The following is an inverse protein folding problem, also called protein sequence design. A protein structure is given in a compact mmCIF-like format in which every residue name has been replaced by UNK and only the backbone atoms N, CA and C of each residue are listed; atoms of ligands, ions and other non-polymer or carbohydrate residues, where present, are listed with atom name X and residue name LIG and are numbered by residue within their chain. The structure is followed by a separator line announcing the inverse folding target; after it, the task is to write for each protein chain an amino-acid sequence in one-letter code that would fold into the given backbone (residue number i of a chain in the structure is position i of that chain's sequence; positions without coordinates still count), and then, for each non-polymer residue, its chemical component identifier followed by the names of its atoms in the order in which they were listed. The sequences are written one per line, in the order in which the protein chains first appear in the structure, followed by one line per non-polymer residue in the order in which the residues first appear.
data_IF_840281607119
#
_entry.id   IF_840281607119
#
_cell.length_a   1.000
_cell.length_b   1.000
_cell.length_c   1.000
_cell.angle_alpha   90.00
_cell.angle_beta   90.00
_cell.angle_gamma   90.00
#
_symmetry.space_group_name_H-M   'P 1'
#
loop_
_entity.id
_entity.type
_entity.pdbx_description
1 polymer ?
#
# COMPACT_ATOMS: atom_id res chain seq x y z
N UNK A 1 0.65 14.42 -4.70
CA UNK A 1 0.98 15.62 -5.61
C UNK A 1 1.54 14.29 -6.41
N UNK A 2 1.28 13.76 -7.71
CA UNK A 2 2.60 13.02 -8.05
C UNK A 2 3.76 13.76 -7.99
N UNK A 3 4.99 12.53 -8.04
CA UNK A 3 6.24 13.13 -8.56
C UNK A 3 6.84 13.60 -8.82
N UNK A 4 7.76 14.21 -9.00
CA UNK A 4 8.10 15.37 -10.37
C UNK A 4 9.58 14.73 -10.42
N UNK A 5 10.07 14.08 -11.57
CA UNK A 5 11.20 13.72 -11.98
C UNK A 5 12.45 14.69 -11.12
N UNK A 6 13.20 14.07 -10.44
CA UNK A 6 14.39 14.66 -10.20
C UNK A 6 15.42 15.22 -11.29
N UNK A 7 15.36 14.73 -12.32
CA UNK A 7 16.22 15.43 -13.73
C UNK A 7 15.90 16.22 -14.11
N UNK A 8 14.41 16.40 -14.17
CA UNK A 8 13.49 17.90 -14.66
C UNK A 8 13.80 18.72 -13.66
N UNK A 9 13.81 18.64 -12.68
CA UNK A 9 13.67 19.90 -11.62
C UNK A 9 15.48 20.50 -11.77
N UNK A 10 16.21 19.23 -11.69
CA UNK A 10 17.83 19.21 -12.05
C UNK A 10 18.01 20.43 -13.29
N UNK A 11 17.19 20.08 -14.36
CA UNK A 11 17.08 20.86 -15.90
C UNK A 11 16.90 22.40 -15.57
N UNK A 12 15.48 22.55 -14.94
CA UNK A 12 15.03 23.70 -14.24
C UNK A 12 16.25 24.86 -13.56
N UNK A 13 16.82 23.67 -12.94
CA UNK A 13 18.02 24.64 -11.65
C UNK A 13 19.12 25.08 -12.67
N UNK A 14 19.51 24.25 -13.24
CA UNK A 14 20.59 24.55 -14.41
C UNK A 14 20.01 25.76 -15.41
N UNK A 15 18.83 25.28 -16.23
CA UNK A 15 18.51 26.76 -16.86
C UNK A 15 18.43 28.09 -15.78
N UNK A 16 18.14 28.27 -14.78
CA UNK A 16 18.19 29.43 -14.02
C UNK A 16 19.76 30.05 -13.77
N UNK A 17 20.16 28.79 -13.27
CA UNK A 17 21.91 29.41 -13.05
C UNK A 17 22.37 29.90 -14.64
N UNK A 18 22.13 29.17 -15.54
CA UNK A 18 22.82 29.72 -16.83
C UNK A 18 21.98 30.97 -17.22
N UNK A 19 20.51 31.16 -17.47
CA UNK A 19 20.06 32.35 -17.39
C UNK A 19 20.90 33.67 -16.72
N UNK A 20 21.01 33.46 -15.11
CA UNK A 20 21.34 34.57 -14.20
C UNK A 20 22.86 34.76 -14.66
N UNK A 21 23.61 33.96 -15.19
CA UNK A 21 25.33 33.97 -15.40
C UNK A 21 25.21 34.77 -17.19
N UNK A 22 24.48 34.47 -17.63
CA UNK A 22 24.22 34.72 -19.30
C UNK A 22 25.09 36.12 -19.75
N UNK A 23 24.97 37.56 -18.59
CA UNK A 23 25.21 38.48 -19.32
C UNK A 23 26.29 38.61 -19.09
N UNK A 24 27.23 37.77 -18.02
CA UNK A 24 28.39 37.87 -17.82
C UNK A 24 29.45 37.02 -17.74
N UNK A 25 28.91 35.99 -18.60
CA UNK A 25 29.89 34.73 -19.61
C UNK A 25 29.95 35.24 -20.78
N UNK A 26 31.64 35.15 -20.93
CA UNK A 26 31.81 35.76 -22.61
C UNK A 26 31.54 34.03 -23.73
N UNK A 27 31.72 34.55 -24.62
CA UNK A 27 31.57 33.08 -25.86
C UNK A 27 32.39 32.35 -25.75
N UNK A 28 33.65 32.83 -24.91
CA UNK A 28 34.94 31.98 -25.39
C UNK A 28 35.25 31.55 -23.80
N UNK A 29 34.26 31.39 -22.81
CA UNK A 29 34.48 30.55 -21.59
C UNK A 29 34.61 29.11 -21.66
N UNK A 30 35.49 28.38 -22.27
CA UNK A 30 35.30 26.87 -22.81
C UNK A 30 35.89 25.79 -21.79
N UNK A 31 36.28 26.74 -20.62
CA UNK A 31 36.18 26.00 -19.26
C UNK A 31 35.34 25.93 -18.57
N UNK A 32 34.26 26.95 -18.67
CA UNK A 32 33.13 26.68 -17.76
C UNK A 32 31.83 26.21 -18.55
N UNK A 33 32.00 26.57 -19.75
CA UNK A 33 31.05 25.45 -20.48
C UNK A 33 31.58 24.35 -20.17
N UNK A 34 32.46 23.51 -20.84
CA UNK A 34 32.73 22.17 -20.28
C UNK A 34 32.33 22.18 -18.60
N UNK A 35 32.58 22.71 -18.12
CA UNK A 35 32.02 22.27 -16.34
C UNK A 35 31.02 22.62 -16.66
N UNK A 36 29.77 23.25 -16.83
CA UNK A 36 28.96 23.00 -16.82
C UNK A 36 27.78 21.86 -17.42
N UNK A 37 28.86 21.39 -18.26
CA UNK A 37 28.33 19.84 -19.36
C UNK A 37 28.49 18.70 -18.41
N UNK A 38 29.91 19.14 -17.47
CA UNK A 38 29.81 17.95 -16.77
C UNK A 38 29.37 17.48 -15.89
N UNK A 39 27.87 17.35 -15.41
CA UNK A 39 26.96 16.71 -14.86
C UNK A 39 26.39 15.61 -14.68
N UNK A 40 27.00 14.88 -16.30
CA UNK A 40 26.20 13.44 -16.46
C UNK A 40 26.45 12.43 -15.02
N UNK A 41 27.62 12.51 -14.30
CA UNK A 41 27.17 11.45 -13.38
C UNK A 41 26.31 11.95 -12.59
N UNK A 42 25.74 13.09 -12.10
CA UNK A 42 24.29 14.07 -11.44
C UNK A 42 23.21 13.48 -12.50
N UNK A 43 22.83 13.60 -13.16
CA UNK A 43 21.78 13.28 -13.87
C UNK A 43 21.57 11.56 -14.28
N UNK A 44 22.56 10.71 -13.80
CA UNK A 44 22.78 9.42 -13.67
C UNK A 44 22.33 9.25 -12.18
N UNK A 45 22.41 9.76 -11.31
CA UNK A 45 22.07 9.26 -9.66
C UNK A 45 20.98 9.82 -9.69
N UNK A 46 19.89 11.04 -10.43
CA UNK A 46 18.53 11.58 -10.37
C UNK A 46 18.02 10.36 -10.93
N UNK A 47 18.51 10.23 -12.42
CA UNK A 47 17.53 9.11 -12.54
C UNK A 47 17.24 7.87 -12.15
N UNK A 48 18.35 7.26 -11.67
CA UNK A 48 18.21 6.30 -10.74
C UNK A 48 17.40 6.21 -9.58
N UNK A 49 17.12 7.43 -9.23
CA UNK A 49 15.89 7.90 -8.12
C UNK A 49 14.54 7.89 -8.67
N UNK A 50 14.28 8.57 -9.97
CA UNK A 50 13.20 8.67 -10.73
C UNK A 50 13.00 6.97 -11.25
N UNK A 51 13.72 6.19 -11.49
CA UNK A 51 13.26 4.82 -11.94
C UNK A 51 12.82 4.00 -10.84
N UNK A 52 13.06 4.35 -9.29
CA UNK A 52 12.15 3.76 -8.18
C UNK A 52 10.98 4.21 -8.45
N UNK A 53 10.73 5.54 -8.81
CA UNK A 53 9.18 6.29 -8.77
C UNK A 53 8.33 5.75 -9.74
N UNK A 54 9.21 5.70 -11.17
CA UNK A 54 8.47 4.76 -12.23
C UNK A 54 7.80 3.84 -12.39
N UNK A 55 8.69 2.82 -11.27
CA UNK A 55 7.97 1.56 -11.34
C UNK A 55 7.34 1.68 -10.33
N UNK A 56 6.36 1.90 -9.53
CA UNK A 56 5.61 2.38 -8.67
C UNK A 56 5.93 1.46 -7.82
N UNK A 57 7.53 0.87 -7.26
CA UNK A 57 8.17 0.31 -6.09
C UNK A 57 7.51 0.78 -5.17
N UNK A 58 6.80 0.54 -3.96
CA UNK A 58 6.50 0.75 -2.22
C UNK A 58 7.67 -0.42 -1.46
N UNK A 59 8.59 -0.17 -0.73
CA UNK A 59 8.91 -1.13 0.13
C UNK A 59 10.58 -0.66 0.17
N UNK A 60 10.44 -1.56 0.71
CA UNK A 60 12.70 -1.67 1.83
C UNK A 60 13.65 -1.53 0.77
N UNK A 61 13.18 -2.38 -0.35
CA UNK A 61 13.92 -1.84 -1.19
C UNK A 61 14.20 -1.14 -2.26
N UNK A 62 13.21 -0.44 -2.06
CA UNK A 62 13.25 1.11 -2.89
C UNK A 62 13.44 1.69 -1.90
N UNK A 63 13.35 1.55 -0.79
CA UNK A 63 13.76 2.95 -0.03
C UNK A 63 15.48 2.34 0.10
N UNK A 64 16.28 0.77 0.02
CA UNK A 64 17.50 1.08 0.02
C UNK A 64 17.95 1.76 -1.50
N UNK A 65 17.15 1.72 -2.57
CA UNK A 65 17.59 2.34 -3.90
C UNK A 65 17.64 3.67 -4.25
N UNK A 66 16.36 4.40 -3.49
CA UNK A 66 16.85 5.47 -2.94
C UNK A 66 17.53 6.24 -2.49
N UNK A 67 17.87 5.24 -1.31
CA UNK A 67 19.26 5.85 -0.21
C UNK A 67 20.28 5.69 -1.48
N UNK A 68 20.50 4.94 -2.08
CA UNK A 68 21.57 4.96 -2.66
C UNK A 68 21.91 5.90 -4.38
N UNK A 69 20.85 5.86 -4.55
CA UNK A 69 20.77 7.05 -5.48
C UNK A 69 21.08 8.69 -4.95
N UNK A 70 19.95 8.90 -3.19
CA UNK A 70 21.05 9.91 -2.70
C UNK A 70 22.23 10.47 -2.48
N UNK A 71 22.86 8.94 -1.93
CA UNK A 71 24.44 9.24 -1.96
C UNK A 71 25.22 9.38 -3.15
N UNK A 72 24.81 8.85 -4.32
CA UNK A 72 25.43 9.13 -5.33
C UNK A 72 25.47 10.38 -5.91
N UNK A 73 24.03 11.13 -5.47
CA UNK A 73 23.79 12.23 -6.02
C UNK A 73 24.47 13.40 -4.87
N UNK A 74 24.99 12.96 -3.76
CA UNK A 74 25.96 13.97 -3.30
C UNK A 74 27.01 14.15 -3.33
N UNK A 75 27.63 12.74 -4.13
CA UNK A 75 28.88 12.75 -4.11
C UNK A 75 29.12 13.16 -5.94
N UNK A 76 27.88 13.26 -6.69
CA UNK A 76 28.04 13.75 -8.18
C UNK A 76 28.15 15.16 -7.71
N UNK A 77 27.28 16.06 -7.07
CA UNK A 77 26.91 17.38 -6.55
C UNK A 77 28.25 17.78 -6.24
N UNK A 78 28.37 17.52 -5.17
CA UNK A 78 30.27 17.87 -4.72
C UNK A 78 31.03 17.88 -5.92
N UNK A 79 31.17 16.70 -6.58
CA UNK A 79 32.37 17.07 -7.62
C UNK A 79 31.82 18.11 -8.35
N UNK A 80 30.62 18.06 -8.87
CA UNK A 80 30.41 19.33 -9.92
C UNK A 80 30.25 20.62 -9.59
N UNK A 81 30.08 20.75 -8.34
CA UNK A 81 30.03 22.13 -7.91
C UNK A 81 31.40 22.49 -7.23
N UNK A 82 32.20 21.43 -6.97
CA UNK A 82 33.99 21.86 -7.04
C UNK A 82 34.58 22.43 -8.47
N UNK A 83 34.26 21.31 -9.52
CA UNK A 83 34.50 21.60 -10.82
C UNK A 83 33.92 23.14 -11.67
N UNK A 84 32.63 23.60 -11.22
CA UNK A 84 32.01 24.81 -11.74
C UNK A 84 32.35 25.93 -11.15
N UNK A 85 32.49 25.93 -9.15
CA UNK A 85 33.05 26.70 -8.76
C UNK A 85 35.25 27.12 -9.12
N UNK A 86 35.81 26.38 -9.61
CA UNK A 86 37.12 26.58 -10.28
C UNK A 86 36.96 26.91 -11.38
N UNK A 87 36.21 26.41 -12.39
CA UNK A 87 35.80 27.30 -13.91
C UNK A 87 35.55 29.42 -13.94
N UNK A 88 34.62 28.93 -12.33
CA UNK A 88 34.19 30.62 -12.39
C UNK A 88 35.67 31.39 -11.75
N UNK A 89 36.03 30.23 -11.14
CA UNK A 89 37.34 31.47 -10.49
C UNK A 89 38.40 32.04 -11.17
N UNK A 90 38.28 30.74 -11.95
CA UNK A 90 39.37 31.34 -13.06
C UNK A 90 39.66 32.19 -14.04
N UNK A 91 38.08 32.51 -14.38
CA UNK A 91 37.50 33.29 -15.88
C UNK A 91 37.04 34.48 -14.94
N UNK A 92 36.91 33.98 -13.62
CA UNK A 92 36.90 35.70 -13.04
C UNK A 92 37.93 36.30 -12.56
N UNK A 93 39.16 35.62 -12.55
CA UNK A 93 40.83 35.96 -12.26
C UNK A 93 41.60 36.71 -13.56
N UNK A 94 40.91 36.00 -14.93
CA UNK A 94 41.38 36.29 -15.86
C UNK A 94 41.00 37.81 -16.05
N UNK A 95 39.47 38.06 -15.72
CA UNK A 95 38.85 39.23 -16.38
C UNK A 95 38.93 41.16 -15.48
N UNK A 96 39.26 40.69 -14.17
CA UNK A 96 39.19 41.27 -13.36
C UNK A 96 37.85 42.03 -12.93
N UNK A 97 36.54 41.68 -13.61
CA UNK A 97 35.35 42.24 -13.57
C UNK A 97 34.83 41.97 -12.37
N UNK A 98 35.07 42.35 -11.05
CA UNK A 98 34.05 41.95 -9.95
C UNK A 98 32.62 42.19 -10.03
N UNK A 99 32.39 42.51 -11.05
CA UNK A 99 30.45 42.76 -10.85
C UNK A 99 29.91 41.48 -11.65
N UNK A 100 30.78 41.02 -12.37
CA UNK A 100 30.72 39.38 -12.82
C UNK A 100 30.70 38.66 -11.95
N UNK A 101 31.64 38.26 -11.39
CA UNK A 101 32.02 37.76 -10.37
C UNK A 101 31.38 37.58 -9.65
N UNK A 102 30.70 38.50 -8.49
CA UNK A 102 29.51 38.85 -7.54
C UNK A 102 28.26 38.22 -8.13
N UNK A 103 27.95 38.24 -9.29
CA UNK A 103 26.83 37.63 -9.91
C UNK A 103 26.79 36.36 -10.08
N UNK A 104 28.09 35.45 -10.54
CA UNK A 104 28.10 34.14 -10.71
C UNK A 104 28.48 33.59 -9.29
N UNK A 105 28.85 34.20 -8.16
CA UNK A 105 28.94 33.79 -6.78
C UNK A 105 27.69 33.46 -6.31
N UNK A 106 26.74 35.06 -6.58
CA UNK A 106 25.13 34.68 -6.12
C UNK A 106 24.52 33.28 -6.92
N UNK A 107 24.81 32.97 -7.97
CA UNK A 107 23.85 32.39 -9.20
C UNK A 107 24.43 30.90 -8.59
N UNK A 108 25.93 30.84 -8.14
CA UNK A 108 26.29 29.25 -7.46
C UNK A 108 25.69 29.12 -6.18
N UNK A 109 25.44 30.16 -4.98
CA UNK A 109 25.05 30.06 -4.06
C UNK A 109 23.34 29.74 -3.98
N UNK A 110 22.62 29.64 -4.93
CA UNK A 110 21.46 29.69 -5.29
C UNK A 110 21.42 28.12 -6.04
N UNK A 111 22.43 27.59 -6.88
CA UNK A 111 22.21 26.25 -7.42
C UNK A 111 22.55 25.57 -6.50
N UNK A 112 23.80 25.43 -5.74
CA UNK A 112 24.26 24.73 -4.91
C UNK A 112 23.04 24.40 -3.86
N UNK A 113 22.08 25.34 -3.49
CA UNK A 113 20.54 25.39 -2.91
C UNK A 113 19.95 24.37 -3.26
N UNK A 114 19.09 24.60 -4.66
CA UNK A 114 18.20 24.42 -5.65
C UNK A 114 18.69 22.34 -5.23
N UNK A 115 20.20 22.42 -5.54
CA UNK A 115 21.17 20.49 -5.42
C UNK A 115 20.84 20.23 -4.19
N UNK A 116 20.79 20.87 -3.36
CA UNK A 116 20.81 20.46 -1.74
C UNK A 116 18.94 20.19 -1.18
N UNK A 117 18.17 21.17 -1.95
CA UNK A 117 17.03 20.49 -2.00
C UNK A 117 16.87 19.00 -2.63
N UNK A 118 16.80 19.02 -4.07
CA UNK A 118 16.86 17.68 -4.34
C UNK A 118 17.10 16.46 -3.99
N UNK A 119 18.44 16.93 -3.10
CA UNK A 119 19.17 15.55 -1.78
C UNK A 119 17.95 15.59 -1.13
N UNK A 120 18.12 16.38 -0.32
CA UNK A 120 16.73 16.39 0.91
C UNK A 120 15.64 15.51 0.23
N UNK A 121 15.21 15.38 -0.96
CA UNK A 121 13.81 15.41 -1.68
C UNK A 121 14.12 14.01 -1.75
N UNK A 122 15.32 13.57 -1.92
CA UNK A 122 15.11 12.33 -2.13
C UNK A 122 15.50 10.95 -0.88
N UNK A 123 15.80 11.91 0.33
CA UNK A 123 15.95 11.01 1.69
C UNK A 123 14.55 11.06 2.24
N UNK A 124 13.98 12.23 1.94
CA UNK A 124 12.26 12.38 2.30
C UNK A 124 11.32 11.66 1.86
N UNK A 125 11.74 10.97 0.17
CA UNK A 125 11.20 9.38 -0.54
C UNK A 125 11.44 8.13 -0.04
N UNK A 126 13.00 8.12 0.30
CA UNK A 126 13.29 6.84 0.87
C UNK A 126 13.07 6.65 2.30
N UNK A 127 12.66 7.48 3.30
CA UNK A 127 11.99 7.51 4.25
C UNK A 127 10.73 7.43 4.50
N UNK A 128 10.04 8.01 3.48
CA UNK A 128 8.64 7.94 3.30
C UNK A 128 8.17 6.43 2.85
N UNK A 129 9.00 5.69 1.93
CA UNK A 129 9.06 4.37 1.33
C UNK A 129 9.42 3.03 2.31
N UNK A 130 9.96 3.70 3.70
CA UNK A 130 10.29 2.79 4.29
C UNK A 130 8.96 2.64 5.29
N UNK A 131 8.39 3.85 6.00
CA UNK A 131 7.33 3.99 6.58
C UNK A 131 5.90 3.18 5.97
N UNK A 132 6.05 3.23 4.90
CA UNK A 132 4.88 3.28 3.85
C UNK A 132 5.07 1.27 3.93
N UNK A 133 6.18 0.74 3.87
CA UNK A 133 6.67 -0.92 4.07
C UNK A 133 6.23 -1.34 4.75
N UNK A 134 6.76 -0.97 6.43
CA UNK A 134 6.82 -0.74 7.49
C UNK A 134 5.14 -0.89 7.80
N UNK A 135 4.19 -0.10 7.24
CA UNK A 135 2.79 0.22 7.55
C UNK A 135 1.91 -1.12 6.62
N UNK A 136 2.25 -1.38 5.85
CA UNK A 136 1.96 -2.41 5.27
C UNK A 136 1.95 -3.78 5.68
N UNK A 137 3.29 -3.99 6.40
CA UNK A 137 3.57 -5.38 7.02
C UNK A 137 2.53 -5.11 8.72
N UNK A 138 2.35 -4.21 9.18
CA UNK A 138 1.50 -3.91 10.13
C UNK A 138 0.25 -4.59 9.73
N UNK A 139 -0.25 -3.97 8.96
CA UNK A 139 -1.86 -4.19 7.96
C UNK A 139 -1.82 -5.32 7.72
N UNK A 140 -0.82 -6.22 7.27
CA UNK A 140 -0.74 -7.94 6.85
C UNK A 140 -1.13 -8.47 7.65
N UNK A 141 -0.41 -8.46 8.89
CA UNK A 141 -0.09 -9.20 10.17
C UNK A 141 -1.32 -8.62 10.73
N UNK A 142 -1.74 -7.80 10.90
CA UNK A 142 -3.12 -7.40 11.24
C UNK A 142 -4.70 -7.79 11.13
N UNK A 143 -4.34 -7.90 9.31
CA UNK A 143 -5.06 -8.90 8.50
C UNK A 143 -5.19 -10.54 8.84
N UNK A 144 -3.79 -10.65 9.24
CA UNK A 144 -3.77 -12.64 9.00
C UNK A 144 -4.00 -12.66 10.72
N UNK A 145 -4.21 -11.65 11.42
CA UNK A 145 -4.72 -11.72 12.87
C UNK A 145 -6.31 -12.03 12.71
N UNK A 146 -6.63 -10.95 11.91
CA UNK A 146 -8.45 -11.17 12.03
C UNK A 146 -8.89 -12.29 11.80
N UNK A 147 -8.14 -12.63 10.29
CA UNK A 147 -8.28 -13.90 9.95
C UNK A 147 -8.62 -14.83 10.45
N UNK A 148 -7.55 -15.55 11.54
CA UNK A 148 -7.36 -16.22 12.54
C UNK A 148 -8.51 -16.41 13.55
N UNK A 149 -8.57 -15.37 13.82
CA UNK A 149 -9.68 -14.99 15.02
C UNK A 149 -11.03 -15.44 14.49
N UNK A 150 -11.67 -15.13 13.36
CA UNK A 150 -12.51 -15.32 12.34
C UNK A 150 -12.67 -16.50 12.03
N UNK A 151 -11.68 -17.23 12.02
CA UNK A 151 -11.95 -18.90 11.55
C UNK A 151 -11.94 -19.54 13.08
N UNK A 152 -11.22 -19.53 14.00
CA UNK A 152 -11.94 -19.78 15.33
C UNK A 152 -12.99 -19.63 15.95
N UNK A 153 -13.82 -18.70 15.34
CA UNK A 153 -15.08 -18.26 15.69
C UNK A 153 -16.20 -19.40 14.97
N UNK A 154 -15.84 -19.24 13.30
CA UNK A 154 -16.47 -19.90 12.86
C UNK A 154 -17.20 -20.94 12.98
N UNK A 155 -15.56 -21.95 13.24
CA UNK A 155 -15.36 -23.45 13.25
C UNK A 155 -16.00 -23.58 14.75
N UNK A 156 -15.98 -22.63 16.12
CA UNK A 156 -16.82 -22.41 16.85
C UNK A 156 -18.45 -22.69 16.59
N UNK A 157 -18.96 -21.44 16.11
CA UNK A 157 -20.41 -21.40 15.54
C UNK A 157 -20.55 -23.35 14.59
N UNK A 158 -19.86 -23.13 13.68
CA UNK A 158 -19.88 -24.75 13.00
C UNK A 158 -20.06 -25.73 13.80
N UNK A 159 -19.69 -26.41 15.04
CA UNK A 159 -19.26 -26.78 15.88
C UNK A 159 -20.43 -27.08 16.59
N UNK A 160 -21.28 -25.78 16.75
CA UNK A 160 -22.38 -25.72 17.68
C UNK A 160 -23.71 -26.16 16.95
N UNK A 161 -23.59 -26.13 15.66
CA UNK A 161 -24.68 -26.23 14.53
C UNK A 161 -25.32 -27.80 13.85
N UNK A 162 -23.37 -28.30 14.85
CA UNK A 162 -23.36 -29.63 14.20
C UNK A 162 -24.05 -30.56 15.62
N UNK A 163 -23.65 -30.12 16.50
CA UNK A 163 -23.95 -30.24 17.79
C UNK A 163 -25.59 -30.25 17.97
N UNK A 164 -26.25 -28.94 17.59
CA UNK A 164 -27.64 -29.28 17.49
C UNK A 164 -28.40 -29.88 16.80
N UNK A 165 -28.02 -30.30 15.36
CA UNK A 165 -27.93 -31.33 14.25
C UNK A 165 -28.24 -32.01 14.94
N UNK A 166 -27.58 -32.59 15.71
CA UNK A 166 -27.38 -34.23 16.11
C UNK A 166 -28.51 -34.10 17.45
N UNK A 167 -28.26 -33.08 18.47
CA UNK A 167 -29.51 -33.12 19.30
C UNK A 167 -31.11 -33.36 18.41
N UNK A 168 -31.04 -32.84 17.60
CA UNK A 168 -32.76 -32.50 16.96
C UNK A 168 -32.61 -33.96 16.00
N UNK A 169 -31.55 -34.55 15.65
CA UNK A 169 -31.82 -35.87 14.96
C UNK A 169 -32.07 -37.03 15.96
N UNK A 170 -31.84 -37.12 17.32
CA UNK A 170 -31.98 -37.59 18.96
C UNK A 170 -33.40 -37.49 19.14
N UNK A 171 -34.01 -36.26 19.03
CA UNK A 171 -35.46 -36.01 19.15
C UNK A 171 -36.08 -35.26 18.53
N UNK A 172 -36.37 -35.61 17.02
CA UNK A 172 -36.85 -34.90 16.12
C UNK A 172 -38.65 -34.36 16.14
N UNK A 173 -38.65 -33.53 17.62
CA UNK A 173 -39.84 -32.57 17.46
C UNK A 173 -39.53 -31.15 17.37
N UNK A 174 -41.20 -30.39 17.10
CA UNK A 174 -41.14 -29.35 17.02
C UNK A 174 -40.44 -28.16 18.05
N UNK A 175 -40.71 -28.35 19.25
CA UNK A 175 -39.98 -27.52 20.45
C UNK A 175 -38.57 -27.92 20.21
N UNK A 176 -38.08 -28.80 20.00
CA UNK A 176 -36.26 -29.15 20.32
C UNK A 176 -35.64 -28.33 18.67
N UNK A 177 -36.40 -28.66 17.60
CA UNK A 177 -36.22 -27.73 16.49
C UNK A 177 -36.10 -26.18 16.61
N UNK A 178 -37.35 -25.84 17.38
CA UNK A 178 -37.51 -24.47 17.25
C UNK A 178 -36.83 -23.55 18.13
N UNK A 179 -36.25 -24.18 19.27
CA UNK A 179 -35.53 -23.90 20.21
C UNK A 179 -34.06 -23.66 19.83
N UNK A 180 -33.51 -24.42 18.65
CA UNK A 180 -31.95 -24.52 18.33
C UNK A 180 -31.84 -23.54 17.56
N UNK A 181 -32.37 -24.10 16.00
CA UNK A 181 -32.24 -23.75 14.93
C UNK A 181 -31.91 -22.01 14.45
N UNK A 182 -32.98 -21.22 15.00
CA UNK A 182 -33.08 -19.86 14.72
C UNK A 182 -31.63 -19.61 15.97
N UNK A 183 -30.90 -19.57 16.74
CA UNK A 183 -29.96 -19.15 17.36
C UNK A 183 -28.65 -19.31 16.50
N UNK A 184 -28.99 -21.22 16.24
CA UNK A 184 -27.55 -21.67 15.52
C UNK A 184 -27.46 -21.12 14.25
N UNK A 185 -28.38 -20.64 13.28
CA UNK A 185 -28.17 -19.98 11.98
C UNK A 185 -28.04 -18.14 12.31
N UNK A 186 -28.23 -17.56 13.26
CA UNK A 186 -27.98 -16.67 12.99
C UNK A 186 -26.58 -16.42 13.88
N UNK A 187 -25.90 -17.26 14.53
CA UNK A 187 -24.63 -17.31 15.38
C UNK A 187 -23.88 -17.16 13.92
N UNK A 188 -23.85 -18.30 13.06
CA UNK A 188 -22.92 -18.68 11.55
C UNK A 188 -23.28 -17.30 10.61
N UNK A 189 -24.52 -16.70 10.76
CA UNK A 189 -25.00 -15.17 10.07
C UNK A 189 -24.18 -14.32 10.49
N UNK A 190 -23.83 -14.26 11.56
CA UNK A 190 -22.98 -13.38 11.98
C UNK A 190 -21.66 -13.11 11.96
N UNK A 191 -20.83 -14.72 11.86
CA UNK A 191 -19.76 -15.05 11.37
C UNK A 191 -19.43 -14.31 9.92
N UNK A 192 -20.19 -14.74 9.26
CA UNK A 192 -20.42 -14.57 7.46
C UNK A 192 -20.05 -13.17 6.93
N UNK A 193 -21.09 -12.39 7.77
CA UNK A 193 -21.41 -11.07 8.10
C UNK A 193 -19.96 -10.42 7.88
N UNK A 194 -19.28 -10.89 9.26
CA UNK A 194 -17.93 -10.49 9.61
C UNK A 194 -16.62 -11.04 8.72
N UNK A 195 -17.11 -11.82 7.91
CA UNK A 195 -16.20 -12.54 6.96
C UNK A 195 -16.23 -11.71 5.80
N UNK A 196 -16.77 -10.75 5.68
CA UNK A 196 -17.30 -9.82 4.70
C UNK A 196 -15.90 -8.75 4.51
N UNK A 197 -15.34 -8.53 5.16
CA UNK A 197 -14.21 -7.25 5.72
C UNK A 197 -13.16 -8.10 5.16
N UNK A 198 -13.23 -9.60 4.92
CA UNK A 198 -11.56 -10.60 5.15
C UNK A 198 -11.32 -11.07 3.59
N UNK A 199 -9.75 -10.51 3.40
CA UNK A 199 -9.47 -10.85 1.74
C UNK A 199 -9.45 -12.41 1.45
N UNK A 200 -9.48 -12.98 0.58
CA UNK A 200 -8.84 -13.71 0.41
C UNK A 200 -9.68 -15.32 0.18
N UNK A 201 -10.82 -15.08 0.61
CA UNK A 201 -12.10 -16.89 0.98
C UNK A 201 -12.39 -17.17 -0.68
N UNK A 202 -12.19 -18.59 -0.25
CA UNK A 202 -12.90 -19.35 -1.17
C UNK A 202 -14.16 -19.12 -2.34
N UNK A 203 -14.83 -18.54 -1.93
CA UNK A 203 -16.27 -17.96 -1.72
C UNK A 203 -16.71 -16.55 -1.50
N UNK A 204 -18.03 -15.94 -2.00
CA UNK A 204 -18.55 -14.84 -1.43
C UNK A 204 -19.56 -15.46 0.13
N UNK A 205 -18.85 -14.67 1.22
CA UNK A 205 -19.62 -15.26 2.26
C UNK A 205 -21.04 -14.80 2.28
N UNK A 206 -21.67 -13.67 1.34
CA UNK A 206 -23.22 -13.29 1.39
C UNK A 206 -23.78 -14.64 0.57
N UNK A 207 -23.61 -15.64 -0.19
CA UNK A 207 -24.26 -16.42 -0.80
C UNK A 207 -24.50 -17.65 0.35
N UNK A 208 -23.50 -18.08 1.43
CA UNK A 208 -23.94 -18.89 2.05
C UNK A 208 -25.12 -18.30 3.58
N UNK A 209 -24.61 -17.08 3.57
CA UNK A 209 -25.68 -16.21 4.67
C UNK A 209 -26.87 -15.80 3.92
N UNK A 210 -27.17 -15.56 2.80
CA UNK A 210 -28.54 -15.42 1.97
C UNK A 210 -28.99 -17.12 2.27
N UNK A 211 -28.63 -18.34 2.37
CA UNK A 211 -29.14 -19.57 2.30
C UNK A 211 -29.03 -20.09 3.75
N UNK A 212 -28.50 -19.19 4.81
CA UNK A 212 -29.06 -19.42 6.32
C UNK A 212 -29.82 -18.45 6.53
N UNK A 213 -30.86 -17.51 5.49
CA UNK A 213 -31.46 -16.64 6.16
C UNK A 213 -33.16 -17.00 6.86
N UNK A 214 -33.58 -17.98 5.92
CA UNK A 214 -34.65 -18.63 6.10
C UNK A 214 -34.75 -19.24 7.71
N UNK A 215 -33.56 -19.71 8.30
CA UNK A 215 -33.49 -20.37 9.75
C UNK A 215 -33.05 -19.06 10.55
N UNK A 216 -32.08 -18.09 9.78
CA UNK A 216 -31.76 -17.18 10.95
C UNK A 216 -32.85 -15.91 11.36
N UNK A 217 -33.83 -15.87 10.30
CA UNK A 217 -34.42 -14.64 10.16
C UNK A 217 -34.18 -13.01 10.25
N UNK A 218 -33.06 -13.06 8.90
CA UNK A 218 -32.63 -11.72 8.68
C UNK A 218 -32.40 -11.35 7.27
N UNK A 219 -32.25 -9.92 6.92
CA UNK A 219 -32.38 -9.72 5.14
C UNK A 219 -33.61 -9.65 4.88
N UNK A 220 -34.85 -9.17 5.56
CA UNK A 220 -36.03 -8.80 5.49
C UNK A 220 -37.10 -9.87 5.17
N UNK A 221 -36.80 -10.90 5.11
CA UNK A 221 -37.45 -12.06 4.81
C UNK A 221 -38.35 -12.88 5.72
N UNK A 222 -38.67 -11.74 7.05
CA UNK A 222 -39.51 -12.11 8.02
C UNK A 222 -38.70 -13.15 9.36
N UNK A 223 -39.61 -13.45 9.98
CA UNK A 223 -39.39 -14.35 11.43
C UNK A 223 -38.43 -15.91 11.03
N UNK A 224 -38.03 -16.15 12.05
CA UNK A 224 -37.26 -16.93 11.95
C UNK A 224 -38.07 -18.48 11.38
N UNK A 225 -37.85 -19.10 10.50
CA UNK A 225 -38.36 -20.44 10.18
C UNK A 225 -39.01 -21.00 11.40
N UNK A 226 -40.01 -21.33 12.45
CA UNK A 226 -40.50 -22.10 12.64
C UNK A 226 -41.36 -23.36 12.50
N UNK A 227 -41.24 -24.54 12.63
CA UNK A 227 -41.57 -25.73 12.73
C UNK A 227 -43.01 -25.71 13.21
N UNK A 228 -44.03 -25.94 12.78
CA UNK A 228 -45.69 -26.02 13.35
C UNK A 228 -45.45 -27.24 14.56
N UNK A 229 -46.44 -27.37 15.34
CA UNK A 229 -46.36 -28.32 16.56
C UNK A 229 -46.86 -29.49 15.84
N UNK A 230 -47.51 -29.63 14.69
CA UNK A 230 -48.01 -31.04 14.03
C UNK A 230 -47.10 -31.47 12.94
N UNK A 231 -45.98 -31.36 13.07
CA UNK A 231 -44.49 -31.59 12.06
C UNK A 231 -43.98 -32.80 12.47
N UNK A 232 -44.09 -33.97 11.24
CA UNK A 232 -43.58 -35.27 11.66
C UNK A 232 -42.13 -35.15 11.97
N UNK A 233 -41.77 -36.30 12.90
CA UNK A 233 -39.90 -36.31 12.58
C UNK A 233 -39.59 -36.43 11.43
N UNK A 234 -40.09 -37.01 10.72
CA UNK A 234 -39.64 -37.36 9.15
C UNK A 234 -39.21 -35.74 8.26
N UNK A 235 -40.11 -34.95 8.61
CA UNK A 235 -40.23 -33.58 8.17
C UNK A 235 -39.16 -32.82 8.48
N UNK A 236 -39.28 -32.98 10.02
CA UNK A 236 -37.94 -31.82 10.73
C UNK A 236 -36.38 -32.93 10.51
N UNK A 237 -36.63 -34.01 9.86
CA UNK A 237 -35.54 -34.74 10.03
C UNK A 237 -35.05 -34.05 8.30
N UNK A 238 -35.85 -33.99 7.49
CA UNK A 238 -35.33 -33.48 6.12
C UNK A 238 -35.11 -32.22 6.17
N UNK A 239 -35.64 -30.96 7.01
CA UNK A 239 -35.41 -30.12 7.27
C UNK A 239 -33.82 -29.60 7.87
N UNK A 240 -33.41 -30.31 8.70
CA UNK A 240 -32.29 -30.37 9.31
C UNK A 240 -31.76 -30.93 8.20
N UNK A 241 -31.50 -31.86 7.04
CA UNK A 241 -30.56 -32.49 6.10
C UNK A 241 -29.97 -31.16 5.71
N UNK A 242 -31.48 -30.22 5.13
CA UNK A 242 -30.96 -28.80 4.36
C UNK A 242 -29.88 -28.32 5.22
N UNK A 243 -30.31 -27.77 6.34
CA UNK A 243 -29.50 -26.75 7.14
C UNK A 243 -27.87 -27.61 7.11
N UNK A 244 -27.82 -28.83 7.55
CA UNK A 244 -27.06 -29.42 8.01
C UNK A 244 -25.65 -29.34 6.40
N UNK A 245 -26.48 -29.49 5.30
CA UNK A 245 -25.77 -29.16 3.79
C UNK A 245 -25.05 -28.07 3.88
N UNK A 246 -26.05 -26.88 3.96
CA UNK A 246 -25.30 -25.21 4.16
C UNK A 246 -24.57 -25.12 4.76
N UNK A 247 -24.33 -25.70 5.84
CA UNK A 247 -23.21 -25.53 6.95
C UNK A 247 -21.53 -26.47 6.52
N UNK A 248 -22.56 -27.78 5.64
CA UNK A 248 -21.10 -28.44 4.96
C UNK A 248 -20.19 -27.50 4.21
N UNK A 249 -21.38 -26.93 3.36
CA UNK A 249 -20.51 -25.18 2.12
C UNK A 249 -20.01 -24.27 3.15
N UNK A 250 -20.44 -23.86 3.87
CA UNK A 250 -19.24 -23.30 5.19
C UNK A 250 -18.37 -23.35 5.30
N UNK A 251 -18.11 -24.68 5.80
CA UNK A 251 -16.79 -25.73 6.17
C UNK A 251 -15.58 -25.34 4.98
N UNK A 252 -16.29 -25.32 3.69
CA UNK A 252 -15.02 -25.18 2.62
C UNK A 252 -14.98 -23.60 2.00
N UNK A 253 -15.83 -22.51 2.85
CA UNK A 253 -14.72 -21.54 3.25
C UNK A 253 -13.35 -21.11 3.97
N UNK A 254 -13.78 -22.09 5.35
CA UNK A 254 -12.83 -22.16 6.12
C UNK A 254 -11.41 -23.14 6.20
N UNK A 255 -11.75 -24.82 5.32
CA UNK A 255 -10.83 -25.82 4.87
C UNK A 255 -9.99 -25.65 3.15
N UNK A 256 -10.16 -24.10 3.26
CA UNK A 256 -9.74 -23.56 2.11
C UNK A 256 -8.35 -23.42 1.34
N UNK A 257 -7.53 -23.43 2.56
CA UNK A 257 -6.06 -22.68 1.99
C UNK A 257 -5.18 -24.08 2.35
#
# INVERSE_FOLDING_TARGET
MAHVPYEQRWAAARKRFEAATAKHRPKDAKAVAAALNGDAALVKALKSGDAVHRAGAAGDEAAKDLVAAGKDAVKARKAYLAALAKALDEDAASRGDKAAAAACERAMKALAKDLAELEADIGADADRFKAQAAQAEKDAAASERAQKRWEANINGALARAAAGVAKVRAKPTPDTYNELFPALARDLATQLAAAKALDGLRADPDFYRRKLAPWAGQGGDGPPMRVPPDYTARQITDLIKEFATVCKGVVQLVGGR
#
